data_IF_408953842692
#
_entry.id   IF_408953842692
#
_cell.length_a   1.000
_cell.length_b   1.000
_cell.length_c   1.000
_cell.angle_alpha   90.00
_cell.angle_beta   90.00
_cell.angle_gamma   90.00
#
_symmetry.space_group_name_H-M   'P 1'
#
loop_
_entity.id
_entity.type
_entity.pdbx_description
1 polymer ?
#
# COMPACT_ATOMS: atom_id res chain seq x y z
N UNK A 1 0.90 8.36 12.07
CA UNK A 1 0.44 7.63 11.70
C UNK A 1 0.03 7.45 10.22
N UNK A 2 0.60 6.48 9.28
CA UNK A 2 0.22 6.88 7.76
C UNK A 2 -1.60 5.28 7.59
N UNK A 3 -1.87 5.86 6.48
CA UNK A 3 -3.33 5.45 6.47
C UNK A 3 -2.47 4.07 5.34
N UNK A 4 -3.38 2.89 5.67
CA UNK A 4 -3.35 2.11 4.55
C UNK A 4 -2.63 2.31 3.21
N UNK A 5 -3.74 3.03 2.37
CA UNK A 5 -3.57 3.27 1.21
C UNK A 5 -2.74 4.13 0.59
N UNK A 6 -2.20 5.09 1.33
CA UNK A 6 -1.18 5.89 1.17
C UNK A 6 -0.10 5.27 1.25
N UNK A 7 0.16 4.05 2.55
CA UNK A 7 1.55 3.22 3.02
C UNK A 7 1.55 2.69 1.29
N UNK A 8 0.01 1.34 0.80
CA UNK A 8 0.64 1.37 -0.38
C UNK A 8 0.56 2.03 -1.52
N UNK A 9 0.16 3.00 -1.80
CA UNK A 9 0.29 3.76 -3.14
C UNK A 9 2.04 4.09 -2.64
N UNK A 10 2.49 4.34 -2.00
CA UNK A 10 4.07 4.86 -1.65
C UNK A 10 5.40 3.74 -1.86
N UNK A 11 4.57 2.53 -1.35
CA UNK A 11 5.28 0.98 -1.79
C UNK A 11 4.90 0.69 -3.25
N UNK A 12 3.94 1.00 -3.65
CA UNK A 12 3.89 0.85 -5.16
C UNK A 12 4.93 1.95 -5.99
N UNK A 13 4.80 3.21 -5.86
CA UNK A 13 5.59 4.15 -6.09
C UNK A 13 7.42 4.15 -6.65
N UNK A 14 7.90 3.40 -5.41
CA UNK A 14 9.32 3.14 -5.20
C UNK A 14 9.69 1.24 -5.80
N UNK A 15 8.51 0.54 -6.06
CA UNK A 15 8.56 -0.46 -6.15
C UNK A 15 9.41 -0.62 -7.29
N UNK A 16 9.26 0.43 -8.73
CA UNK A 16 9.68 0.43 -9.76
C UNK A 16 11.90 0.63 -9.56
N UNK A 17 12.23 0.62 -8.47
CA UNK A 17 13.16 1.55 -8.03
C UNK A 17 14.02 -0.26 -7.21
N UNK A 18 12.98 -0.77 -6.57
CA UNK A 18 13.62 -1.55 -5.80
C UNK A 18 13.51 -3.34 -6.19
N UNK A 19 12.26 -3.29 -6.97
CA UNK A 19 12.70 -4.84 -8.13
C UNK A 19 12.63 -4.67 -9.37
N UNK A 20 12.82 -5.58 -10.14
CA UNK A 20 13.05 -5.71 -11.44
C UNK A 20 11.80 -5.64 -12.40
N UNK A 21 10.74 -6.39 -11.89
CA UNK A 21 9.33 -6.02 -12.63
C UNK A 21 8.15 -6.54 -11.17
N UNK A 22 7.97 -5.43 -10.69
CA UNK A 22 7.12 -5.13 -9.66
C UNK A 22 5.43 -5.88 -10.07
N UNK A 23 5.29 -6.02 -11.34
CA UNK A 23 4.24 -7.15 -11.81
C UNK A 23 4.19 -8.02 -11.88
N UNK A 24 5.51 -8.62 -11.45
CA UNK A 24 5.50 -10.17 -11.43
C UNK A 24 6.28 -10.74 -10.01
N UNK A 25 6.34 -9.43 -9.30
CA UNK A 25 6.82 -9.39 -7.93
C UNK A 25 5.36 -9.51 -6.71
N UNK A 26 5.32 -10.60 -6.43
CA UNK A 26 3.80 -11.10 -5.42
C UNK A 26 3.51 -10.16 -4.64
N UNK A 27 4.38 -9.45 -3.86
CA UNK A 27 4.30 -8.63 -2.32
C UNK A 27 4.05 -7.11 -2.73
N UNK A 28 5.02 -6.78 -4.24
CA UNK A 28 4.47 -5.39 -4.70
C UNK A 28 3.35 -5.25 -5.25
N UNK A 29 3.00 -6.09 -6.33
CA UNK A 29 1.78 -6.22 -6.93
C UNK A 29 0.35 -5.99 -5.93
N UNK A 30 0.83 -6.67 -5.00
CA UNK A 30 -1.03 -6.26 -3.63
C UNK A 30 -0.62 -4.60 -3.64
N UNK A 31 0.94 -3.93 -3.39
CA UNK A 31 0.34 -2.60 -2.90
C UNK A 31 -0.24 -1.82 -4.37
N UNK A 32 0.54 -2.28 -5.37
CA UNK A 32 0.04 -1.73 -6.67
C UNK A 32 -1.82 -1.65 -7.12
N UNK A 33 -1.99 -3.05 -7.00
CA UNK A 33 -3.50 -3.17 -6.81
C UNK A 33 -4.02 -2.60 -5.92
N UNK A 34 -3.77 -2.38 -4.74
CA UNK A 34 -4.72 -1.79 -3.78
C UNK A 34 -4.64 -0.47 -4.09
N UNK A 35 -3.57 0.71 -4.43
CA UNK A 35 -3.24 1.84 -4.92
C UNK A 35 -3.83 2.20 -5.61
N UNK A 36 -4.23 1.12 -6.90
CA UNK A 36 -5.40 1.64 -8.11
C UNK A 36 -6.43 1.55 -8.05
N UNK A 37 -6.88 0.57 -7.02
CA UNK A 37 -8.56 0.29 -6.60
C UNK A 37 -8.95 1.38 -5.79
N UNK A 38 -7.92 2.06 -4.72
CA UNK A 38 -8.49 3.26 -4.42
C UNK A 38 -7.98 4.96 -4.77
N UNK A 39 -7.34 4.98 -5.76
CA UNK A 39 -6.81 5.86 -6.37
C UNK A 39 -8.04 7.23 -6.68
N UNK A 40 -9.31 7.01 -6.94
CA UNK A 40 -10.48 8.00 -6.11
C UNK A 40 -10.88 7.70 -5.44
N UNK A 41 -10.33 7.26 -4.29
CA UNK A 41 -11.24 7.80 -2.60
C UNK A 41 -10.66 8.89 -2.20
N UNK A 42 -11.53 9.44 -1.69
CA UNK A 42 -11.49 10.91 -0.95
C UNK A 42 -10.77 10.63 0.60
N UNK A 43 -9.01 10.48 -0.25
CA UNK A 43 -8.32 10.60 1.19
C UNK A 43 -7.18 11.65 1.43
N UNK A 44 -7.35 12.23 2.73
CA UNK A 44 -6.70 13.21 2.56
C UNK A 44 -7.36 14.54 2.22
N UNK A 45 -6.33 15.47 1.08
CA UNK A 45 -6.56 16.48 0.95
C UNK A 45 -8.06 16.48 0.07
N UNK A 46 -7.87 15.30 -0.60
CA UNK A 46 -9.42 14.83 -1.56
C UNK A 46 -10.59 15.55 -0.85
N UNK A 47 -10.53 14.95 0.45
CA UNK A 47 -11.95 15.01 1.05
C UNK A 47 -12.17 16.83 1.08
N UNK A 48 -11.45 17.73 1.08
CA UNK A 48 -12.06 19.09 1.03
C UNK A 48 -13.34 19.11 -0.43
N UNK A 49 -12.98 18.92 -1.15
CA UNK A 49 -13.71 18.83 -2.74
C UNK A 49 -15.04 18.08 -2.64
N UNK A 50 -15.18 17.20 -1.29
CA UNK A 50 -15.98 16.41 -1.72
C UNK A 50 -17.35 17.10 -0.72
N UNK A 51 -18.59 16.45 -1.27
CA UNK A 51 -19.56 16.64 -0.16
C UNK A 51 -19.96 16.24 0.99
N UNK A 52 -20.51 16.72 1.82
CA UNK A 52 -20.53 15.70 2.92
C UNK A 52 -21.50 14.65 3.34
N UNK A 53 -22.01 14.20 2.24
CA UNK A 53 -22.83 13.24 1.21
C UNK A 53 -22.52 12.30 0.65
N UNK A 54 -21.63 13.02 0.12
CA UNK A 54 -20.22 11.98 -0.79
C UNK A 54 -19.79 11.39 0.03
N UNK A 55 -18.50 12.09 0.94
CA UNK A 55 -17.99 11.28 2.01
C UNK A 55 -18.77 10.66 3.33
N UNK A 56 -19.60 10.18 3.36
CA UNK A 56 -20.01 9.62 4.38
C UNK A 56 -20.54 8.53 3.43
N UNK A 57 -20.85 8.32 2.60
CA UNK A 57 -21.05 7.26 1.68
C UNK A 57 -19.65 6.42 1.36
N UNK A 58 -18.53 7.32 1.11
CA UNK A 58 -17.48 6.82 0.07
C UNK A 58 -17.19 6.10 1.67
N UNK A 59 -16.67 7.14 2.74
CA UNK A 59 -16.61 6.42 4.07
C UNK A 59 -16.82 4.97 4.48
N UNK A 60 -17.56 4.89 3.91
CA UNK A 60 -18.35 3.12 4.11
C UNK A 60 -17.75 1.86 3.63
N UNK A 61 -17.52 2.67 2.32
CA UNK A 61 -16.53 1.38 1.18
C UNK A 61 -15.37 1.18 1.38
N UNK A 62 -14.82 2.55 2.23
CA UNK A 62 -13.61 2.54 2.63
C UNK A 62 -12.99 1.71 3.85
N UNK A 63 -14.09 1.87 4.84
CA UNK A 63 -13.41 1.07 5.81
C UNK A 63 -13.81 -0.89 5.53
N UNK A 64 -15.20 -0.72 4.81
CA UNK A 64 -15.10 -2.30 3.94
C UNK A 64 -14.35 -2.56 3.09
N UNK A 65 -13.61 -2.35 2.09
CA UNK A 65 -12.14 -2.48 1.56
C UNK A 65 -11.14 -2.84 2.35
N UNK A 66 -10.87 -1.75 3.66
CA UNK A 66 -10.01 -1.54 4.60
C UNK A 66 -9.92 -2.77 5.21
N UNK A 67 -10.91 -3.30 5.45
CA UNK A 67 -10.71 -4.51 6.59
C UNK A 67 -10.53 -5.61 5.36
N UNK A 68 -11.06 -5.68 4.11
CA UNK A 68 -10.67 -6.69 3.46
C UNK A 68 -9.04 -6.94 2.77
N UNK A 69 -8.39 -6.23 2.62
CA UNK A 69 -7.33 -5.91 2.15
C UNK A 69 -6.06 -5.84 3.54
N UNK A 70 -6.69 -5.81 4.50
CA UNK A 70 -5.60 -5.06 5.53
C UNK A 70 -5.00 -6.38 5.71
N UNK A 71 -5.33 -7.75 5.64
CA UNK A 71 -4.60 -8.96 6.25
C UNK A 71 -3.49 -8.98 5.38
N UNK A 72 -4.05 -9.29 3.59
CA UNK A 72 -2.93 -9.33 2.17
C UNK A 72 -1.90 -8.20 2.49
N UNK A 73 -2.59 -7.13 2.85
CA UNK A 73 -1.35 -6.07 2.34
C UNK A 73 -0.40 -6.13 4.00
N UNK A 74 -0.62 -6.22 5.27
CA UNK A 74 0.71 -6.56 5.68
C UNK A 74 1.32 -7.83 5.69
N UNK A 75 0.84 -9.22 5.41
CA UNK A 75 1.42 -10.20 4.72
C UNK A 75 2.76 -9.79 3.87
N UNK A 76 2.39 -9.21 3.15
CA UNK A 76 2.80 -8.20 1.38
C UNK A 76 3.99 -7.45 2.68
N UNK A 77 3.65 -6.54 3.49
CA UNK A 77 4.55 -6.18 4.47
C UNK A 77 5.47 -6.96 4.97
N UNK A 78 4.92 -7.55 6.04
CA UNK A 78 6.16 -8.90 6.74
C UNK A 78 7.19 -9.23 5.42
N UNK A 79 6.70 -9.75 4.12
CA UNK A 79 7.47 -10.42 3.31
C UNK A 79 8.85 -9.21 2.87
N UNK A 80 8.37 -8.20 2.31
CA UNK A 80 9.28 -6.95 1.93
C UNK A 80 10.15 -6.90 3.17
N UNK A 81 9.77 -7.08 4.53
CA UNK A 81 10.40 -6.55 5.62
C UNK A 81 11.67 -7.42 5.96
N UNK A 82 11.27 -8.78 5.45
CA UNK A 82 11.88 -10.04 5.78
C UNK A 82 13.36 -9.82 5.06
N UNK A 83 12.48 -9.87 3.39
CA UNK A 83 13.37 -10.01 2.47
C UNK A 83 15.10 -8.98 2.47
N UNK A 84 14.44 -7.31 2.91
CA UNK A 84 14.97 -6.41 2.70
C UNK A 84 16.21 -5.84 4.50
N UNK A 85 15.36 -7.21 5.29
CA UNK A 85 16.24 -6.96 6.28
C UNK A 85 17.16 -8.40 6.66
N UNK A 86 17.13 -9.27 5.79
CA UNK A 86 17.94 -10.46 5.73
C UNK A 86 18.93 -10.06 5.09
N UNK A 87 19.19 -9.86 3.76
CA UNK A 87 19.90 -9.01 2.95
C UNK A 87 20.67 -8.29 3.73
N UNK A 88 21.04 -7.91 4.48
CA UNK A 88 21.61 -6.40 5.01
C UNK A 88 23.04 -7.19 6.35
N UNK A 89 22.92 -9.03 6.50
CA UNK A 89 23.63 -9.51 7.38
C UNK A 89 25.01 -10.08 6.18
N UNK A 90 25.62 -9.42 5.73
CA UNK A 90 26.32 -10.52 4.35
C UNK A 90 26.85 -9.15 3.65
N UNK A 91 27.93 -8.67 5.16
CA UNK A 91 29.46 -7.80 4.71
C UNK A 91 30.24 -8.32 5.01
N UNK A 92 31.24 -8.84 4.12
CA UNK A 92 32.78 -9.31 4.70
C UNK A 92 33.67 -8.26 4.48
N UNK A 93 33.58 -7.58 5.99
CA UNK A 93 34.99 -6.63 6.38
C UNK A 93 34.67 -6.64 7.84
N UNK A 94 35.32 -7.39 8.71
CA UNK A 94 35.56 -7.35 10.26
C UNK A 94 37.00 -7.74 10.48
#
# INVERSE_FOLDING_TARGET
>A
DINLFVGCRRLADLAHDVVPDWTSDEDFAVFGVVASETDDYPIGAARMRWSSSALAREDAKIAEYEVAVSEQVLEACRNVLARFTSAGSSGPDA
#
